data_IF_862155001179
#
_entry.id   IF_862155001179
#
_cell.length_a   1.000
_cell.length_b   1.000
_cell.length_c   1.000
_cell.angle_alpha   90.00
_cell.angle_beta   90.00
_cell.angle_gamma   90.00
#
_symmetry.space_group_name_H-M   'P 1'
#
loop_
_entity.id
_entity.type
_entity.pdbx_description
1 polymer ?
#
# COMPACT_ATOMS: atom_id res chain seq x y z
N UNK A 1 -5.05 10.22 -16.02
CA UNK A 1 -5.64 8.86 -15.53
C UNK A 1 -5.46 8.13 -14.74
N UNK A 2 -4.31 7.55 -14.02
CA UNK A 2 -4.51 6.60 -12.50
C UNK A 2 -4.59 7.72 -11.68
N UNK A 3 -4.28 9.27 -11.32
CA UNK A 3 -4.60 10.59 -10.47
C UNK A 3 -5.72 11.27 -10.86
N UNK A 4 -6.71 11.01 -11.72
CA UNK A 4 -7.41 11.35 -11.64
C UNK A 4 -8.76 9.70 -11.42
N UNK A 5 -8.41 8.51 -11.37
CA UNK A 5 -9.33 7.09 -10.89
C UNK A 5 -8.94 7.49 -9.28
N UNK A 6 -7.90 8.08 -8.50
CA UNK A 6 -7.97 8.14 -7.26
C UNK A 6 -8.44 9.50 -6.65
N UNK A 7 -8.84 10.57 -7.67
CA UNK A 7 -9.72 11.85 -7.48
C UNK A 7 -11.10 11.45 -7.31
N UNK A 8 -11.33 10.65 -8.01
CA UNK A 8 -12.77 10.26 -8.57
C UNK A 8 -13.66 9.65 -7.65
N UNK A 9 -12.81 8.58 -6.92
CA UNK A 9 -13.00 7.43 -5.78
C UNK A 9 -13.21 8.41 -4.96
N UNK A 10 -12.20 9.13 -4.23
CA UNK A 10 -12.66 10.26 -3.02
C UNK A 10 -13.87 10.93 -3.37
N UNK A 11 -14.11 11.87 -4.45
CA UNK A 11 -15.40 12.22 -4.62
C UNK A 11 -16.60 11.21 -4.24
N UNK A 12 -16.03 9.92 -4.40
CA UNK A 12 -17.36 8.55 -4.52
C UNK A 12 -17.63 8.65 -3.04
N UNK A 13 -16.52 8.46 -2.26
CA UNK A 13 -16.25 8.36 -0.64
C UNK A 13 -16.82 9.44 -0.15
N UNK A 14 -16.98 10.88 -0.56
CA UNK A 14 -17.37 12.05 0.16
C UNK A 14 -19.26 12.15 0.03
N UNK A 15 -18.91 11.70 -1.57
CA UNK A 15 -20.61 11.83 -1.50
C UNK A 15 -22.00 10.75 -0.73
N UNK A 16 -21.03 9.12 -0.67
CA UNK A 16 -21.64 8.48 -0.32
C UNK A 16 -21.84 8.12 1.02
N UNK A 17 -21.11 9.00 2.13
CA UNK A 17 -20.51 9.27 3.69
C UNK A 17 -21.73 10.41 4.15
N UNK A 18 -21.98 11.29 3.03
CA UNK A 18 -23.17 12.62 3.01
C UNK A 18 -24.82 11.68 3.02
N UNK A 19 -24.55 10.65 2.60
CA UNK A 19 -25.88 10.08 2.36
C UNK A 19 -25.90 8.84 3.87
N UNK A 20 -25.24 8.61 4.16
CA UNK A 20 -25.11 7.57 5.28
C UNK A 20 -23.90 7.73 6.31
N UNK A 21 -24.02 9.10 7.35
CA UNK A 21 -22.52 9.25 7.78
C UNK A 21 -21.84 7.82 9.11
N UNK A 22 -22.70 6.88 8.86
CA UNK A 22 -22.23 5.61 9.38
C UNK A 22 -20.92 5.05 8.44
N UNK A 23 -21.39 5.04 7.36
CA UNK A 23 -19.98 4.92 6.73
C UNK A 23 -18.82 5.43 6.47
N UNK A 24 -17.64 5.14 7.01
CA UNK A 24 -16.68 5.96 7.14
C UNK A 24 -14.88 5.94 6.97
N UNK A 25 -15.07 4.54 6.85
CA UNK A 25 -14.06 4.08 6.34
C UNK A 25 -13.58 3.49 5.04
N UNK A 26 -12.95 4.25 3.77
CA UNK A 26 -12.86 4.04 3.04
C UNK A 26 -11.63 3.15 2.73
N UNK A 27 -11.94 2.38 1.69
CA UNK A 27 -11.56 1.18 1.18
C UNK A 27 -10.96 0.95 -0.52
N UNK A 28 -10.32 0.76 -1.00
CA UNK A 28 -9.80 0.16 -2.43
C UNK A 28 -9.25 -0.87 -2.57
N UNK A 29 -9.62 -1.41 -3.46
CA UNK A 29 -8.78 -2.87 -3.95
C UNK A 29 -8.89 -2.86 -5.43
N UNK A 30 -7.48 -3.41 -6.02
CA UNK A 30 -7.53 -3.14 -7.40
C UNK A 30 -6.30 -4.32 -8.27
N UNK A 31 -7.11 -5.01 -9.06
CA UNK A 31 -6.36 -5.99 -9.52
C UNK A 31 -5.88 -5.66 -11.34
N UNK A 32 -4.94 -5.97 -11.58
CA UNK A 32 -4.56 -5.78 -13.24
C UNK A 32 -4.06 -7.02 -13.34
N UNK A 33 -4.70 -7.55 -14.76
CA UNK A 33 -4.31 -8.77 -15.23
C UNK A 33 -5.31 -9.84 -14.78
N UNK A 34 -6.06 -10.86 -15.81
CA UNK A 34 -6.74 -12.39 -15.21
C UNK A 34 -5.42 -13.41 -13.68
N UNK A 35 -4.17 -12.89 -14.04
CA UNK A 35 -3.37 -13.34 -13.35
C UNK A 35 -3.23 -13.15 -12.15
N UNK A 36 -3.84 -11.68 -11.81
CA UNK A 36 -4.37 -11.38 -10.35
C UNK A 36 -5.74 -11.50 -10.14
N UNK A 37 -6.31 -12.19 -10.79
CA UNK A 37 -7.71 -12.13 -10.26
C UNK A 37 -8.57 -11.12 -11.19
N UNK A 38 -8.49 -9.80 -12.29
CA UNK A 38 -9.04 -9.07 -12.86
C UNK A 38 -9.69 -10.17 -13.61
N UNK A 39 -11.06 -9.44 -13.65
CA UNK A 39 -12.07 -10.54 -14.54
C UNK A 39 -12.00 -9.46 -15.84
N UNK A 40 -11.67 -8.55 -16.13
CA UNK A 40 -11.94 -7.61 -17.07
C UNK A 40 -10.26 -7.17 -17.68
N UNK A 41 -10.28 -7.28 -19.20
CA UNK A 41 -8.77 -6.83 -19.34
C UNK A 41 -9.08 -4.99 -18.83
N UNK A 42 -9.82 -4.28 -19.05
CA UNK A 42 -9.73 -3.00 -18.81
C UNK A 42 -9.69 -2.47 -17.32
N UNK A 43 -8.67 -1.38 -17.34
CA UNK A 43 -8.65 -0.73 -15.57
C UNK A 43 -9.88 -0.58 -15.03
N UNK A 44 -10.17 -1.10 -14.01
CA UNK A 44 -11.08 -1.02 -12.98
C UNK A 44 -11.08 -0.67 -11.41
N UNK A 45 -11.59 -0.35 -10.50
CA UNK A 45 -11.15 -0.43 -9.34
C UNK A 45 -12.37 -0.70 -8.40
N UNK A 46 -12.20 -1.68 -7.22
CA UNK A 46 -13.16 -1.41 -6.20
C UNK A 46 -13.68 -0.57 -5.33
N UNK A 47 -14.29 -0.07 -5.61
CA UNK A 47 -13.93 1.22 -3.97
C UNK A 47 -15.23 1.03 -3.25
N UNK A 48 -14.48 0.71 -1.77
CA UNK A 48 -15.52 0.51 -0.95
C UNK A 48 -15.69 1.89 0.31
N UNK A 49 -16.75 1.78 1.16
CA UNK A 49 -16.88 2.54 2.14
C UNK A 49 -17.69 1.51 3.62
N UNK A 50 -16.75 1.02 4.25
CA UNK A 50 -17.41 0.22 5.33
C UNK A 50 -17.72 1.42 6.42
N UNK A 51 -18.98 1.08 7.25
CA UNK A 51 -19.40 1.20 8.36
C UNK A 51 -18.70 0.72 9.78
N UNK A 52 -18.68 1.08 11.34
CA UNK A 52 -17.72 0.64 12.06
C UNK A 52 -16.42 0.70 11.84
N UNK A 53 -16.11 -0.85 11.66
CA UNK A 53 -14.73 -1.18 11.68
C UNK A 53 -14.06 -1.56 9.71
N UNK A 54 -12.81 -1.51 9.88
CA UNK A 54 -11.59 -1.63 8.59
C UNK A 54 -12.31 -2.70 8.26
N UNK A 55 -11.96 -3.45 7.11
CA UNK A 55 -12.12 -4.86 6.70
C UNK A 55 -11.22 -5.67 7.11
N UNK A 56 -11.92 -7.27 7.51
CA UNK A 56 -10.63 -7.62 7.88
C UNK A 56 -9.18 -7.22 8.21
N UNK A 57 -8.56 -7.87 7.35
CA UNK A 57 -6.55 -7.40 7.38
C UNK A 57 -6.27 -5.72 7.92
N UNK A 58 -7.13 -4.80 7.39
CA UNK A 58 -6.97 -3.81 7.67
C UNK A 58 -7.42 -3.24 9.84
N UNK A 59 -8.63 -4.23 9.99
CA UNK A 59 -9.30 -4.32 11.26
C UNK A 59 -8.05 -5.11 12.21
N UNK A 60 -7.03 -6.25 11.49
CA UNK A 60 -6.04 -6.80 12.26
C UNK A 60 -4.59 -5.70 12.42
N UNK A 61 -4.48 -5.22 11.52
CA UNK A 61 -3.24 -4.23 11.70
C UNK A 61 -3.56 -2.83 12.43
N UNK A 62 -5.25 -2.37 12.44
CA UNK A 62 -5.31 -1.32 13.41
C UNK A 62 -5.34 -2.04 15.16
N UNK A 63 -5.95 -3.28 14.98
CA UNK A 63 -5.96 -3.96 16.25
C UNK A 63 -4.47 -4.09 16.91
N UNK A 64 -3.92 -4.49 16.14
CA UNK A 64 -2.52 -4.48 15.64
C UNK A 64 -1.40 -3.04 16.32
N UNK A 65 -1.53 -1.82 15.90
CA UNK A 65 -1.37 -0.61 15.95
C UNK A 65 -1.82 -0.23 17.90
N UNK A 66 -3.20 -0.67 17.55
CA UNK A 66 -3.47 -0.24 19.16
C UNK A 66 -2.81 -0.64 20.21
N UNK A 67 -2.61 -2.35 20.00
CA UNK A 67 -1.75 -2.71 21.06
C UNK A 67 -0.22 -2.56 20.95
N UNK A 68 0.56 -2.34 20.05
CA UNK A 68 1.71 -1.52 20.30
C UNK A 68 2.16 -0.46 20.91
N UNK A 69 0.67 0.47 20.06
CA UNK A 69 0.98 2.01 21.61
C UNK A 69 0.66 1.98 22.78
N UNK A 70 -0.02 1.13 23.10
CA UNK A 70 -0.54 0.90 24.55
C UNK A 70 0.83 0.00 25.49
N UNK A 71 1.50 -1.13 24.76
CA UNK A 71 2.87 -1.39 25.12
C UNK A 71 4.35 -0.78 24.95
N UNK A 72 4.10 0.85 24.18
CA UNK A 72 4.75 1.81 24.02
C UNK A 72 4.52 3.00 24.87
N UNK A 73 3.54 2.99 25.61
CA UNK A 73 3.33 3.98 26.18
C UNK A 73 2.60 5.29 25.29
N UNK A 74 2.47 4.91 24.21
CA UNK A 74 1.62 5.79 23.43
C UNK A 74 2.40 6.23 21.98
N UNK A 75 3.74 5.55 21.98
CA UNK A 75 4.51 5.73 20.20
C UNK A 75 3.45 5.43 19.59
N UNK A 76 3.59 5.75 18.08
CA UNK A 76 2.94 5.78 17.12
C UNK A 76 3.38 4.21 16.03
N UNK A 77 2.49 3.52 15.99
CA UNK A 77 3.22 2.10 15.45
C UNK A 77 3.90 2.26 13.81
N UNK A 78 2.89 3.17 13.13
CA UNK A 78 3.33 3.17 11.43
C UNK A 78 5.04 4.16 11.57
N UNK A 79 4.96 5.27 12.58
CA UNK A 79 5.57 6.01 12.54
C UNK A 79 7.22 5.32 12.97
N UNK A 80 7.34 4.59 14.04
CA UNK A 80 8.40 3.57 13.73
C UNK A 80 8.40 2.69 13.00
N UNK A 81 7.28 1.69 12.32
CA UNK A 81 7.60 0.85 11.05
C UNK A 81 8.64 1.75 10.08
N UNK A 82 8.31 3.00 9.71
CA UNK A 82 8.94 3.66 8.99
C UNK A 82 10.59 3.69 9.14
N UNK A 83 10.35 4.22 10.64
CA UNK A 83 11.79 4.04 10.79
C UNK A 83 12.53 3.13 11.07
N UNK A 84 12.56 1.88 11.17
CA UNK A 84 13.34 0.57 11.12
C UNK A 84 13.43 0.20 9.69
N UNK A 85 12.47 0.31 9.04
CA UNK A 85 12.91 0.61 7.51
C UNK A 85 13.53 1.23 6.72
N UNK A 86 13.65 2.60 6.95
CA UNK A 86 14.69 3.21 6.85
C UNK A 86 15.89 2.49 7.35
N UNK A 87 15.87 2.69 8.58
CA UNK A 87 17.55 2.51 9.13
C UNK A 87 17.65 1.22 8.34
N UNK A 88 17.08 0.21 7.80
CA UNK A 88 17.83 -0.81 7.23
C UNK A 88 18.15 -0.50 5.67
N UNK A 89 17.35 0.62 5.20
CA UNK A 89 17.66 1.51 3.89
C UNK A 89 16.70 0.74 3.15
N UNK A 90 15.52 0.44 3.73
CA UNK A 90 14.79 -0.27 2.37
C UNK A 90 13.21 0.39 2.26
N UNK A 91 13.54 1.99 2.18
CA UNK A 91 12.21 2.94 2.13
C UNK A 91 13.11 3.96 0.79
N UNK A 92 11.60 4.41 -0.04
CA UNK A 92 11.91 5.74 -0.28
C UNK A 92 11.12 6.67 -0.46
N UNK A 93 11.17 8.06 -0.53
CA UNK A 93 10.44 8.55 0.08
C UNK A 93 9.97 9.93 -0.97
N UNK A 94 8.65 10.03 -1.16
CA UNK A 94 8.44 11.65 -2.04
C UNK A 94 7.63 12.39 -1.27
N UNK A 95 8.21 13.77 -0.82
CA UNK A 95 6.96 14.65 0.01
C UNK A 95 6.64 13.97 1.28
N UNK A 96 5.63 14.18 1.52
CA UNK A 96 4.90 13.58 2.72
C UNK A 96 4.34 11.69 2.41
N UNK A 97 5.01 11.35 1.72
CA UNK A 97 5.12 9.91 1.50
C UNK A 97 6.04 9.04 1.58
N UNK A 98 6.24 7.70 1.97
CA UNK A 98 7.48 6.86 2.08
C UNK A 98 6.50 5.76 1.51
N UNK A 99 7.45 5.08 0.70
CA UNK A 99 7.42 3.38 0.39
C UNK A 99 8.48 2.84 0.80
N UNK A 100 7.93 1.44 1.28
CA UNK A 100 8.81 0.32 1.80
C UNK A 100 8.98 -0.98 1.03
N UNK A 101 9.92 -1.42 0.92
CA UNK A 101 10.02 -2.84 0.47
C UNK A 101 9.80 -3.36 1.65
N UNK A 102 9.00 -4.26 1.94
CA UNK A 102 8.38 -4.68 3.72
C UNK A 102 8.85 -5.86 3.94
N UNK A 103 10.06 -5.95 5.10
CA UNK A 103 10.42 -7.10 5.86
C UNK A 103 9.62 -7.95 6.18
N UNK A 104 8.44 -7.51 6.79
CA UNK A 104 7.52 -9.16 6.78
C UNK A 104 6.69 -9.24 5.68
N UNK A 105 6.77 -9.37 4.41
CA UNK A 105 6.08 -9.64 3.12
C UNK A 105 4.92 -10.76 3.48
N UNK A 106 3.63 -10.68 2.93
CA UNK A 106 2.86 -11.71 3.00
C UNK A 106 2.60 -11.88 1.24
N UNK A 107 3.21 -11.36 0.19
CA UNK A 107 3.26 -11.89 -0.85
C UNK A 107 4.38 -11.66 -1.45
N UNK A 108 4.97 -11.66 -2.54
CA UNK A 108 6.27 -12.00 -3.49
C UNK A 108 5.85 -10.43 -4.21
N UNK A 109 7.22 -9.37 -4.06
CA UNK A 109 7.52 -8.45 -4.06
C UNK A 109 6.30 -7.31 -3.70
N UNK A 110 6.11 -7.39 -2.40
CA UNK A 110 5.80 -6.79 -1.81
C UNK A 110 5.79 -5.18 -0.75
N UNK A 111 5.05 -4.47 -1.59
CA UNK A 111 5.59 -2.51 -1.26
C UNK A 111 4.39 -2.28 -0.23
N UNK A 112 5.06 -1.34 0.56
CA UNK A 112 3.83 -0.60 1.43
C UNK A 112 4.25 0.78 1.64
N UNK A 113 3.24 1.31 1.04
CA UNK A 113 3.15 3.16 1.30
C UNK A 113 2.29 3.51 2.29
N UNK A 114 3.27 4.52 2.64
CA UNK A 114 2.32 5.20 3.90
C UNK A 114 2.43 6.76 3.86
N UNK A 115 1.34 7.59 4.21
CA UNK A 115 1.05 8.76 4.51
C UNK A 115 0.24 9.70 5.50
N UNK A 116 0.43 10.09 6.57
CA UNK A 116 0.01 10.90 7.78
C UNK A 116 -1.60 11.39 6.94
N UNK A 117 -1.78 11.30 5.39
CA UNK A 117 -2.92 11.78 5.13
C UNK A 117 -3.09 11.86 3.50
N UNK A 118 -3.95 11.48 2.78
CA UNK A 118 -4.04 11.36 1.55
C UNK A 118 -3.74 12.80 0.99
N UNK A 119 -2.73 12.27 -0.13
CA UNK A 119 -1.88 13.43 -1.41
C UNK A 119 -1.53 12.88 -2.80
N UNK A 120 -1.25 13.92 -3.21
CA UNK A 120 -0.67 13.42 -4.41
C UNK A 120 0.57 12.77 -4.75
N UNK A 121 1.48 12.81 -3.43
CA UNK A 121 3.00 12.36 -3.04
C UNK A 121 3.04 10.72 -3.27
N UNK A 122 1.98 10.20 -2.39
CA UNK A 122 1.69 8.61 -2.26
C UNK A 122 1.25 8.06 -3.46
N UNK A 123 0.44 8.91 -4.52
CA UNK A 123 -0.51 8.23 -5.55
C UNK A 123 0.71 8.41 -6.54
N UNK A 124 1.79 9.25 -6.30
CA UNK A 124 2.89 9.39 -7.22
C UNK A 124 3.78 8.51 -6.98
N UNK A 125 4.48 7.89 -5.78
CA UNK A 125 4.79 6.96 -5.67
C UNK A 125 4.49 5.86 -5.72
N UNK A 126 2.84 5.11 -5.58
CA UNK A 126 2.76 4.45 -6.53
C UNK A 126 2.70 4.04 -7.92
N UNK A 127 2.53 4.99 -8.53
CA UNK A 127 2.98 4.97 -9.92
C UNK A 127 4.34 4.76 -10.24
N UNK A 128 5.34 5.39 -9.67
CA UNK A 128 6.75 4.99 -9.56
C UNK A 128 6.78 3.76 -9.25
N UNK A 129 6.12 2.66 -8.26
CA UNK A 129 6.68 1.62 -8.12
C UNK A 129 5.46 0.53 -8.92
N UNK A 130 4.76 1.09 -9.56
CA UNK A 130 4.19 0.35 -10.85
C UNK A 130 5.13 0.37 -12.22
N UNK A 131 5.92 1.64 -12.70
CA UNK A 131 6.68 1.61 -13.35
C UNK A 131 8.10 0.74 -13.20
N UNK A 132 8.14 0.49 -11.99
CA UNK A 132 9.67 -0.15 -12.11
C UNK A 132 9.14 -1.60 -11.52
N UNK A 133 7.85 -2.06 -11.64
CA UNK A 133 7.38 -3.14 -11.58
C UNK A 133 7.05 -4.00 -12.92
N UNK A 134 6.69 -2.71 -14.35
CA UNK A 134 6.73 -3.12 -15.44
C UNK A 134 7.48 -2.75 -15.94
N UNK A 135 8.63 -2.06 -16.13
CA UNK A 135 10.03 -1.43 -16.97
C UNK A 135 10.98 -1.83 -16.68
N UNK A 136 11.86 -2.17 -14.86
CA UNK A 136 12.46 -2.56 -14.85
C UNK A 136 12.43 -4.10 -14.57
N UNK A 137 11.53 -4.65 -14.08
CA UNK A 137 11.52 -5.81 -13.88
C UNK A 137 10.55 -6.84 -14.20
N UNK A 138 9.95 -6.75 -14.63
CA UNK A 138 9.12 -6.97 -16.00
C UNK A 138 7.90 -7.91 -14.95
N UNK A 139 7.20 -7.46 -13.81
CA UNK A 139 5.81 -7.82 -13.57
C UNK A 139 4.92 -6.94 -13.57
N UNK A 140 4.47 -7.71 -14.15
CA UNK A 140 2.66 -6.88 -14.96
C UNK A 140 1.60 -7.14 -14.18
N UNK A 141 1.22 -8.18 -14.14
CA UNK A 141 0.18 -8.92 -12.60
C UNK A 141 0.76 -8.34 -11.23
N UNK A 142 -0.68 -7.67 -11.20
CA UNK A 142 -0.12 -7.01 -9.50
C UNK A 142 -1.51 -6.84 -9.12
N UNK A 143 -1.58 -6.80 -7.74
CA UNK A 143 -2.55 -6.52 -7.21
C UNK A 143 -2.58 -5.41 -5.96
N UNK A 144 -3.36 -4.78 -5.78
CA UNK A 144 -3.18 -3.65 -4.64
C UNK A 144 -4.55 -3.41 -3.77
N UNK A 145 -4.17 -3.09 -2.28
CA UNK A 145 -5.25 -3.01 -1.32
C UNK A 145 -4.93 -1.68 -0.66
N UNK A 146 -5.44 -0.65 -0.41
CA UNK A 146 -5.62 0.56 0.45
C UNK A 146 -7.01 0.69 1.10
N UNK A 147 -6.26 1.58 1.91
CA UNK A 147 -7.19 1.99 3.41
C UNK A 147 -6.88 3.50 3.92
N UNK A 148 -7.89 4.38 3.33
CA UNK A 148 -7.67 5.66 3.59
C UNK A 148 -8.03 6.23 5.14
N UNK A 149 -7.64 7.53 5.31
CA UNK A 149 -7.86 8.53 6.82
C UNK A 149 -9.27 8.37 6.77
N UNK A 150 -9.94 8.10 8.47
CA UNK A 150 -11.55 8.16 8.26
C UNK A 150 -11.81 9.34 7.56
N UNK A 151 -13.23 9.36 7.12
CA UNK A 151 -13.98 10.73 6.78
C UNK A 151 -14.78 11.62 7.73
N UNK A 152 -14.38 10.93 8.96
CA UNK A 152 -14.86 11.80 10.03
C UNK A 152 -13.52 12.19 11.02
N UNK A 153 -13.53 13.00 12.32
CA UNK A 153 -12.53 13.28 12.70
C UNK A 153 -11.43 12.71 13.37
N UNK A 154 -10.13 12.17 12.90
CA UNK A 154 -9.28 11.16 13.61
C UNK A 154 -9.26 10.65 14.76
N UNK A 155 -9.41 9.87 14.99
CA UNK A 155 -9.12 9.17 16.37
C UNK A 155 -7.71 8.79 16.85
N UNK A 156 -7.45 8.59 17.76
CA UNK A 156 -5.91 8.02 18.45
C UNK A 156 -6.07 6.45 18.04
N UNK A 157 -4.62 6.69 17.12
CA UNK A 157 -4.66 4.86 17.20
C UNK A 157 -5.15 4.68 15.09
N UNK A 158 -6.08 5.32 14.92
CA UNK A 158 -7.10 5.01 13.95
C UNK A 158 -5.93 5.24 12.34
N UNK A 159 -6.14 4.09 11.25
CA UNK A 159 -5.09 4.03 10.11
C UNK A 159 -4.47 4.90 9.11
N UNK A 160 -3.44 5.45 9.47
CA UNK A 160 -3.01 6.30 8.50
C UNK A 160 -3.63 6.21 7.04
N UNK A 161 -3.03 6.67 5.74
CA UNK A 161 -2.95 6.39 4.20
C UNK A 161 -2.55 5.01 3.65
N UNK A 162 -2.42 3.95 4.08
CA UNK A 162 -1.54 2.61 3.51
C UNK A 162 -2.10 2.38 2.61
N UNK A 163 -1.16 1.98 1.56
CA UNK A 163 -1.14 1.34 0.09
C UNK A 163 -0.13 0.31 0.36
N UNK A 164 -1.14 -1.00 -0.27
CA UNK A 164 -0.26 -2.24 -0.07
C UNK A 164 -0.15 -2.79 -1.98
N UNK A 165 1.00 -2.71 -1.97
CA UNK A 165 1.14 -3.64 -3.58
C UNK A 165 1.84 -4.55 -3.48
N UNK A 166 1.70 -5.50 -4.51
CA UNK A 166 1.81 -7.23 -4.69
C UNK A 166 1.92 -7.69 -5.55
N UNK A 167 2.90 -8.76 -6.36
CA UNK A 167 3.15 -8.78 -7.33
C UNK A 167 2.28 -10.66 -7.21
N UNK A 168 1.43 -11.02 -8.53
CA UNK A 168 0.37 -11.86 -8.37
C UNK A 168 1.45 -13.70 -9.36
N UNK A 169 2.28 -13.01 -9.68
CA UNK A 169 2.97 -14.00 -10.40
C UNK A 169 3.17 -14.06 -11.78
N UNK A 170 4.10 -14.74 -12.79
CA UNK A 170 4.06 -13.95 -13.94
C UNK A 170 2.90 -14.75 -15.19
N UNK A 171 2.99 -13.89 -15.76
CA UNK A 171 1.26 -14.35 -16.77
C UNK A 171 1.24 -15.01 -17.64
N UNK A 172 2.25 -15.48 -17.84
CA UNK A 172 2.09 -16.81 -18.71
C UNK A 172 2.55 -18.20 -17.77
N UNK A 173 2.10 -18.10 -16.87
CA UNK A 173 2.40 -19.23 -15.31
C UNK A 173 0.94 -19.40 -15.06
N UNK A 174 0.87 -21.24 -15.25
CA UNK A 174 -0.27 -21.63 -15.35
C UNK A 174 -0.44 -21.94 -13.49
N UNK A 175 0.63 -21.98 -12.50
CA UNK A 175 0.49 -22.14 -11.72
C UNK A 175 -0.25 -21.15 -10.69
N UNK A 176 -1.42 -21.43 -9.38
CA UNK A 176 -1.59 -20.66 -8.81
C UNK A 176 -0.52 -19.67 -7.89
N UNK A 177 -0.71 -18.40 -7.83
CA UNK A 177 0.27 -17.77 -6.52
C UNK A 177 0.26 -17.63 -5.28
N UNK A 178 -1.26 -18.11 -5.10
CA UNK A 178 -1.67 -18.51 -3.53
C UNK A 178 -1.82 -20.23 -3.70
N UNK A 179 -1.51 -20.53 -2.80
CA UNK A 179 -1.72 -22.19 -2.10
C UNK A 179 -2.71 -22.02 -0.80
N UNK A 180 -2.60 -23.59 -0.35
CA UNK A 180 -2.67 -23.63 1.28
C UNK A 180 -1.87 -23.63 2.41
N UNK A 181 -0.54 -22.88 1.30
CA UNK A 181 0.54 -22.45 2.82
C UNK A 181 0.07 -21.01 3.51
N UNK A 182 -0.26 -19.95 1.98
CA UNK A 182 -0.64 -18.79 2.13
C UNK A 182 -2.14 -18.44 2.80
N UNK A 183 -2.88 -19.34 2.46
CA UNK A 183 -4.37 -19.07 2.98
C UNK A 183 -4.44 -19.67 4.40
N UNK A 184 -3.49 -20.72 4.97
CA UNK A 184 -3.80 -21.24 6.36
C UNK A 184 -2.35 -21.18 6.62
N UNK A 185 -1.71 -21.23 6.67
CA UNK A 185 -0.38 -21.17 7.21
C UNK A 185 0.27 -19.89 7.45
N UNK A 186 1.98 -20.08 6.34
CA UNK A 186 2.30 -18.83 6.89
C UNK A 186 2.88 -18.43 5.24
N UNK A 187 2.85 -17.06 4.58
CA UNK A 187 3.75 -16.67 3.57
C UNK A 187 4.98 -17.00 3.46
N UNK A 188 5.04 -17.50 2.22
CA UNK A 188 7.00 -18.00 1.74
C UNK A 188 6.76 -16.74 0.43
N UNK A 189 8.27 -16.38 1.30
CA UNK A 189 8.75 -14.77 0.19
C UNK A 189 10.15 -15.15 -0.20
N UNK A 190 10.10 -15.43 -1.30
CA UNK A 190 12.12 -15.10 -1.83
C UNK A 190 12.61 -14.60 -2.76
N UNK A 191 11.98 -13.50 -1.97
CA UNK A 191 12.65 -11.71 -2.79
C UNK A 191 13.30 -10.99 -1.77
N UNK A 192 14.32 -10.47 -2.59
CA UNK A 192 15.37 -9.93 -2.14
C UNK A 192 14.86 -8.40 -2.15
N UNK A 193 14.13 -7.75 -0.72
CA UNK A 193 13.61 -6.44 -0.70
C UNK A 193 14.75 -5.33 -0.81
N UNK A 194 15.89 -5.54 -1.16
CA UNK A 194 17.18 -4.16 -1.33
C UNK A 194 16.92 -4.06 -2.80
N UNK A 195 16.99 -5.37 -3.35
CA UNK A 195 16.49 -4.94 -5.00
C UNK A 195 15.13 -4.08 -5.64
N UNK A 196 14.51 -4.87 -4.58
CA UNK A 196 13.21 -4.36 -4.79
C UNK A 196 12.99 -2.66 -4.69
N UNK A 197 13.73 -2.27 -4.04
CA UNK A 197 13.48 -1.04 -3.38
C UNK A 197 14.51 0.21 -4.16
N UNK A 198 15.62 -0.80 -4.82
CA UNK A 198 16.68 0.03 -5.60
C UNK A 198 16.13 0.30 -6.83
N UNK A 199 15.21 -0.69 -7.36
CA UNK A 199 14.47 -0.57 -8.74
C UNK A 199 13.59 0.91 -8.48
N UNK A 200 13.18 0.86 -7.43
CA UNK A 200 11.82 1.97 -6.98
C UNK A 200 12.97 3.34 -7.29
N UNK A 201 13.58 3.73 -6.17
CA UNK A 201 14.92 4.54 -6.25
C UNK A 201 15.22 4.90 -7.47
N UNK A 202 15.68 3.77 -8.60
CA UNK A 202 16.06 4.23 -10.30
C UNK A 202 15.06 4.98 -10.54
N UNK A 203 13.55 4.24 -10.69
CA UNK A 203 12.91 4.92 -11.43
C UNK A 203 12.26 5.78 -11.06
N UNK A 204 12.26 6.47 -9.49
CA UNK A 204 12.15 7.71 -9.24
C UNK A 204 13.35 8.82 -9.77
N UNK A 205 14.09 8.22 -9.55
CA UNK A 205 15.44 9.25 -10.07
C UNK A 205 14.88 9.58 -11.88
N UNK A 206 14.92 8.20 -12.67
CA UNK A 206 14.67 8.73 -13.89
C UNK A 206 13.43 9.41 -14.49
N UNK A 207 12.32 9.48 -13.46
CA UNK A 207 11.14 10.63 -13.66
C UNK A 207 11.48 11.74 -13.20
N UNK A 208 12.41 12.17 -12.99
CA UNK A 208 12.96 13.48 -11.96
C UNK A 208 12.77 13.62 -10.85
N UNK A 209 11.74 12.91 -10.11
CA UNK A 209 11.88 12.86 -8.94
C UNK A 209 13.32 12.37 -7.82
N UNK A 210 13.91 13.69 -6.94
CA UNK A 210 14.68 13.56 -6.37
C UNK A 210 14.08 12.39 -4.92
N UNK A 211 14.74 11.28 -4.81
CA UNK A 211 14.58 10.29 -3.67
C UNK A 211 14.58 11.01 -2.64
N UNK A 212 14.70 11.62 -1.23
CA UNK A 212 14.48 12.26 0.15
C UNK A 212 16.06 11.21 -0.04
N UNK A 213 17.05 11.17 -0.12
CA UNK A 213 18.21 10.62 0.49
C UNK A 213 18.54 10.55 2.13
N UNK A 214 18.18 9.73 2.55
CA UNK A 214 18.28 9.32 4.31
C UNK A 214 18.60 10.71 4.89
N UNK A 215 17.83 11.50 5.33
CA UNK A 215 17.95 12.55 5.76
C UNK A 215 19.25 12.53 7.15
N UNK A 216 20.33 13.55 6.41
CA UNK A 216 21.42 14.19 7.67
C UNK A 216 20.38 14.08 9.20
N UNK A 217 20.65 13.03 10.04
CA UNK A 217 20.17 12.71 11.06
C UNK A 217 20.86 14.12 12.23
N UNK A 218 20.30 15.19 11.64
CA UNK A 218 20.61 16.14 13.18
C UNK A 218 19.10 16.19 14.15
#
# INVERSE_FOLDING_TARGET
MFLDLMDVAQKWFAKAHIVDISYANPHIYWDVLPKASASQVHPHLHVNLASGQYYAKWAGLHAASLQYSKDREGENYFTDLVKVHSALGLTASLGKATVMAYLTPQASHELVFISSSVCEDIFRLLFFAMRAYIDDMGLYAYSAGMVFPKLVAPQSGDLPMIMRLVFRGAVTSTRADISSIELFGTPNVNVDPYKLINSIRKTMFHHGAKPDTLGDAS
#
